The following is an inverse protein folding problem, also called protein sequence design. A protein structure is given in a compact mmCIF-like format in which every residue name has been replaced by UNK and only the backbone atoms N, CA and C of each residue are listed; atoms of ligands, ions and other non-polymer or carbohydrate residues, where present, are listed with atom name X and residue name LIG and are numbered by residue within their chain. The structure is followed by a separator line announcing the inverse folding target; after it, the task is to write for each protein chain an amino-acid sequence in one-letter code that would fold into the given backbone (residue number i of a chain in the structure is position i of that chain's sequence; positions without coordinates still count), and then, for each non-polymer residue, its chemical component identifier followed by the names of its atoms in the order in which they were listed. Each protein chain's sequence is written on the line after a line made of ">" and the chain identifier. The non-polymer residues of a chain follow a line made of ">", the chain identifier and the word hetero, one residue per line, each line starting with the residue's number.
data_IF_228174971973
#
_entry.id   IF_228174971973
#
_cell.length_a   1.000
_cell.length_b   1.000
_cell.length_c   1.000
_cell.angle_alpha   90.00
_cell.angle_beta   90.00
_cell.angle_gamma   90.00
#
_symmetry.space_group_name_H-M   'P 1'
#
loop_
_entity.id
_entity.type
_entity.pdbx_description
1 polymer ?
#
# COMPACT_ATOMS: atom_id res chain seq x y z
N UNK A 1 -33.10 8.18 39.40
CA UNK A 1 -34.17 8.02 38.61
C UNK A 1 -32.78 8.20 37.49
N UNK A 2 -32.01 8.14 36.84
CA UNK A 2 -30.78 8.77 36.08
C UNK A 2 -31.70 9.38 34.55
N UNK A 3 -31.81 10.49 34.52
CA UNK A 3 -32.47 11.10 33.42
C UNK A 3 -30.76 10.91 32.11
N UNK A 4 -30.75 9.64 31.88
CA UNK A 4 -29.83 10.02 30.50
C UNK A 4 -30.14 10.95 29.64
N UNK A 5 -28.67 11.77 29.35
CA UNK A 5 -29.09 13.21 28.76
C UNK A 5 -30.05 12.90 27.20
N UNK A 6 -30.86 13.93 26.65
CA UNK A 6 -31.32 13.78 25.27
C UNK A 6 -30.16 13.24 24.41
N UNK A 7 -30.59 12.31 23.44
CA UNK A 7 -29.22 11.84 22.32
C UNK A 7 -28.83 13.44 21.74
N UNK A 8 -27.60 13.23 21.94
CA UNK A 8 -26.49 15.02 21.07
C UNK A 8 -26.88 14.06 19.31
N UNK A 9 -27.50 14.17 19.24
CA UNK A 9 -27.04 13.80 17.44
C UNK A 9 -25.91 15.01 17.10
N UNK A 10 -25.12 14.06 16.82
CA UNK A 10 -23.83 15.05 15.97
C UNK A 10 -24.35 15.36 14.55
N UNK A 11 -24.47 16.77 14.66
CA UNK A 11 -24.68 17.33 13.43
C UNK A 11 -23.53 18.09 13.15
N UNK A 12 -23.95 17.69 11.62
CA UNK A 12 -22.19 17.79 10.82
C UNK A 12 -21.20 17.64 11.08
N UNK A 13 -20.86 16.11 11.07
CA UNK A 13 -19.46 15.63 10.79
C UNK A 13 -19.02 15.36 9.73
N UNK A 14 -17.94 16.43 9.35
CA UNK A 14 -17.40 16.26 7.97
C UNK A 14 -15.94 15.14 8.28
N UNK A 15 -16.02 14.21 7.20
CA UNK A 15 -14.65 13.26 7.48
C UNK A 15 -13.61 13.86 7.15
N UNK A 16 -13.95 15.31 6.52
CA UNK A 16 -12.18 16.41 5.63
C UNK A 16 -11.85 15.55 4.67
N UNK A 17 -12.23 14.38 4.28
CA UNK A 17 -11.18 13.47 3.61
C UNK A 17 -10.96 14.48 2.06
N UNK A 18 -11.56 15.39 1.70
CA UNK A 18 -11.42 16.43 0.61
C UNK A 18 -10.22 16.82 0.90
N UNK A 19 -9.41 17.20 1.68
CA UNK A 19 -8.32 18.12 2.44
C UNK A 19 -7.54 17.15 2.94
N UNK A 20 -7.21 16.09 2.58
CA UNK A 20 -6.03 15.01 3.08
C UNK A 20 -5.04 15.33 1.90
N UNK A 21 -4.33 15.94 1.89
CA UNK A 21 -3.47 16.20 1.10
C UNK A 21 -1.97 15.29 1.13
N UNK A 22 -0.96 14.97 0.41
CA UNK A 22 0.22 14.26 0.29
C UNK A 22 1.48 14.44 1.32
N UNK A 23 1.12 15.94 1.99
CA UNK A 23 1.95 16.58 2.79
C UNK A 23 1.54 15.67 3.96
N UNK A 24 0.20 15.47 4.57
CA UNK A 24 -0.17 14.71 5.81
C UNK A 24 -0.01 13.43 5.68
N UNK A 25 -0.21 12.57 4.58
CA UNK A 25 0.44 11.64 4.55
C UNK A 25 1.71 11.21 4.73
N UNK A 26 2.63 12.43 4.32
CA UNK A 26 4.22 12.19 4.71
C UNK A 26 4.15 12.23 5.73
N UNK A 27 3.64 13.32 6.79
CA UNK A 27 3.86 14.18 7.76
C UNK A 27 3.16 12.55 9.03
N UNK A 28 2.07 11.79 8.50
CA UNK A 28 1.85 10.49 9.12
C UNK A 28 2.93 9.33 9.39
N UNK A 29 3.84 9.79 8.52
CA UNK A 29 5.02 8.55 8.59
C UNK A 29 5.85 8.71 9.60
N UNK A 30 6.14 9.97 10.23
CA UNK A 30 6.95 10.06 11.55
C UNK A 30 5.91 9.65 12.83
N UNK A 31 5.10 9.09 12.86
CA UNK A 31 4.34 8.04 13.86
C UNK A 31 4.97 6.51 13.72
N UNK A 32 5.71 6.27 12.93
CA UNK A 32 6.21 4.94 12.77
C UNK A 32 7.28 5.01 13.02
N UNK A 33 7.80 5.49 14.20
CA UNK A 33 9.22 5.33 14.62
C UNK A 33 9.78 3.58 14.50
N UNK A 34 11.17 4.14 15.20
CA UNK A 34 11.76 2.60 14.96
C UNK A 34 11.33 2.36 16.44
N UNK A 35 10.51 2.14 17.46
CA UNK A 35 9.88 1.28 18.61
C UNK A 35 9.40 0.39 17.33
N UNK A 36 8.65 0.38 16.24
CA UNK A 36 7.83 -0.66 15.67
C UNK A 36 8.21 -1.13 15.09
N UNK A 37 10.06 -0.96 14.84
CA UNK A 37 10.98 -2.19 14.46
C UNK A 37 10.93 -2.17 12.80
N UNK A 38 11.71 -2.80 11.97
CA UNK A 38 12.14 -3.11 10.77
C UNK A 38 11.07 -3.47 10.43
N UNK A 39 10.26 -3.15 8.60
CA UNK A 39 9.36 -4.24 8.04
C UNK A 39 9.20 -3.68 6.80
N UNK A 40 8.06 -3.41 6.27
CA UNK A 40 7.81 -3.15 5.04
C UNK A 40 6.64 -1.33 5.52
N UNK A 41 6.78 -0.34 4.65
CA UNK A 41 5.27 0.80 4.64
C UNK A 41 5.32 1.04 3.77
N UNK A 42 3.87 1.30 3.68
CA UNK A 42 3.23 1.58 2.23
C UNK A 42 2.32 2.38 2.51
N UNK A 43 1.85 3.09 1.63
CA UNK A 43 0.33 4.23 1.51
C UNK A 43 -0.63 3.95 0.46
N UNK A 44 -1.37 2.38 0.71
CA UNK A 44 -2.76 2.05 -0.70
C UNK A 44 -3.37 3.31 -1.24
N UNK A 45 -3.44 4.51 -0.46
CA UNK A 45 -4.11 5.22 -1.02
C UNK A 45 -3.86 6.34 -1.65
N UNK A 46 -2.50 6.59 -2.08
CA UNK A 46 -2.03 7.41 -3.10
C UNK A 46 -0.60 7.05 -3.90
N UNK A 47 -0.89 7.31 -5.04
CA UNK A 47 0.00 7.44 -6.06
C UNK A 47 1.12 8.38 -6.19
N UNK A 48 1.30 9.53 -5.43
CA UNK A 48 1.58 10.75 -5.25
C UNK A 48 3.52 10.70 -5.35
N UNK A 49 3.66 11.16 -6.91
CA UNK A 49 5.46 11.71 -6.53
C UNK A 49 6.13 11.47 -4.58
N UNK A 50 5.10 12.74 -4.69
CA UNK A 50 5.92 13.26 -3.07
C UNK A 50 5.74 12.23 -1.89
N UNK A 51 4.44 11.38 -2.23
CA UNK A 51 4.06 9.99 -1.07
C UNK A 51 5.19 9.29 -1.25
N UNK A 52 5.72 8.72 -2.80
CA UNK A 52 6.62 7.74 -2.67
C UNK A 52 7.87 8.36 -1.92
N UNK A 53 8.47 9.54 -2.68
CA UNK A 53 9.75 9.82 -1.75
C UNK A 53 9.68 10.41 -0.41
N UNK A 54 8.58 10.38 0.30
CA UNK A 54 8.06 10.24 1.39
C UNK A 54 8.62 8.78 2.08
N UNK A 55 8.26 7.76 1.48
CA UNK A 55 8.14 5.95 1.81
C UNK A 55 9.28 5.68 1.74
N UNK A 56 9.90 6.31 0.76
CA UNK A 56 11.81 5.90 0.49
C UNK A 56 12.54 6.86 1.44
N UNK A 57 12.39 7.67 1.54
CA UNK A 57 13.22 8.42 2.71
C UNK A 57 13.12 7.93 3.56
N UNK A 58 11.70 7.55 4.75
CA UNK A 58 11.53 7.02 5.55
C UNK A 58 11.94 5.44 5.52
N UNK A 59 11.73 5.03 4.95
CA UNK A 59 12.49 3.27 4.56
C UNK A 59 14.31 3.37 4.93
N UNK A 60 14.47 4.49 4.33
CA UNK A 60 15.79 4.46 4.32
C UNK A 60 16.38 4.66 5.60
N UNK A 61 15.65 6.09 5.96
CA UNK A 61 15.92 6.15 7.75
C UNK A 61 15.71 5.03 9.25
N UNK A 62 14.98 4.14 8.76
CA UNK A 62 14.40 3.25 9.33
C UNK A 62 14.25 2.13 9.06
N UNK A 63 15.54 1.61 8.18
CA UNK A 63 15.78 0.53 7.90
C UNK A 63 14.36 -0.26 7.24
N UNK A 64 13.46 0.18 6.17
CA UNK A 64 12.29 -0.14 6.14
C UNK A 64 12.40 -0.63 4.72
N UNK A 65 11.35 -1.16 4.14
CA UNK A 65 11.53 -1.48 2.96
C UNK A 65 9.77 -0.60 2.27
N UNK A 66 9.72 0.08 1.50
CA UNK A 66 8.50 1.01 0.88
C UNK A 66 8.18 0.04 -0.09
N UNK A 67 7.04 -0.62 0.35
CA UNK A 67 6.21 -0.94 -1.10
C UNK A 67 4.84 -0.08 -1.58
N UNK A 68 5.56 -0.08 -2.70
CA UNK A 68 4.55 1.32 -4.04
C UNK A 68 3.94 0.22 -4.79
N UNK A 69 2.87 1.11 -5.58
CA UNK A 69 2.35 0.63 -6.49
C UNK A 69 1.92 1.20 -7.43
N UNK A 70 1.70 1.10 -8.55
CA UNK A 70 0.85 1.59 -10.13
C UNK A 70 -0.32 2.23 -9.73
N UNK A 71 -0.80 3.17 -10.46
CA UNK A 71 -2.24 3.61 -10.24
C UNK A 71 -3.23 2.43 -11.24
N UNK A 72 -4.63 2.21 -10.72
CA UNK A 72 -5.74 1.26 -11.23
C UNK A 72 -5.39 1.44 -12.63
N UNK A 73 -5.81 0.14 -13.51
CA UNK A 73 -6.23 -0.01 -14.55
C UNK A 73 -4.32 0.72 -15.89
N UNK A 74 -3.54 0.56 -15.07
CA UNK A 74 -2.41 0.73 -15.70
C UNK A 74 -1.92 -0.58 -16.62
N UNK A 75 -1.29 0.05 -17.99
CA UNK A 75 -0.63 -1.45 -18.37
C UNK A 75 1.21 -1.44 -18.05
N UNK A 76 1.26 -2.35 -18.38
CA UNK A 76 2.94 -3.00 -18.35
C UNK A 76 3.58 -2.09 -18.56
N UNK A 77 3.72 -1.40 -19.88
CA UNK A 77 4.41 -0.39 -20.22
C UNK A 77 4.32 0.82 -19.81
N UNK A 78 3.14 1.33 -18.99
CA UNK A 78 2.93 2.56 -18.13
C UNK A 78 3.43 2.26 -16.73
N UNK A 79 2.98 1.07 -16.21
CA UNK A 79 3.96 0.24 -14.96
C UNK A 79 5.20 0.80 -14.90
N UNK A 80 6.38 0.22 -16.48
CA UNK A 80 7.33 0.21 -16.18
C UNK A 80 7.94 1.45 -16.52
N UNK A 81 7.36 2.71 -17.46
CA UNK A 81 7.59 3.74 -17.40
C UNK A 81 7.74 4.40 -16.19
N UNK A 82 6.54 4.28 -15.07
CA UNK A 82 6.54 4.65 -13.81
C UNK A 82 7.72 4.17 -12.57
N UNK A 83 8.31 3.38 -12.43
CA UNK A 83 9.66 2.72 -12.22
C UNK A 83 10.80 3.50 -12.57
N UNK A 84 11.02 3.24 -14.31
CA UNK A 84 11.90 3.95 -14.45
C UNK A 84 12.21 5.55 -14.20
N UNK A 85 10.65 6.28 -14.20
CA UNK A 85 10.83 7.47 -13.79
C UNK A 85 10.76 7.44 -11.97
N UNK A 86 10.58 6.54 -10.90
CA UNK A 86 10.84 6.61 -9.80
C UNK A 86 12.38 6.52 -9.68
N UNK A 87 13.37 5.74 -10.31
CA UNK A 87 14.47 5.48 -10.42
C UNK A 87 15.09 6.32 -10.45
N UNK A 88 14.87 7.57 -11.70
CA UNK A 88 15.59 8.51 -12.24
C UNK A 88 15.46 9.53 -11.48
N UNK A 89 14.25 10.02 -10.60
CA UNK A 89 14.39 11.16 -9.96
C UNK A 89 14.32 11.17 -8.68
N UNK A 90 14.12 9.81 -8.09
CA UNK A 90 14.19 9.71 -6.30
C UNK A 90 15.39 9.14 -5.73
N UNK A 91 15.16 9.48 -4.81
CA UNK A 91 16.32 9.08 -3.70
C UNK A 91 16.34 8.14 -3.01
N UNK A 92 17.30 6.81 -2.72
CA UNK A 92 17.11 6.16 -2.00
C UNK A 92 16.20 4.90 -2.28
N UNK A 93 15.87 4.59 -3.91
CA UNK A 93 14.95 3.35 -4.54
C UNK A 93 15.25 2.36 -4.14
N UNK A 94 16.84 2.16 -3.77
CA UNK A 94 16.88 0.34 -3.07
C UNK A 94 16.54 -0.15 -2.01
N UNK A 95 15.55 0.88 -1.02
CA UNK A 95 14.56 1.04 -0.30
C UNK A 95 13.38 0.43 -0.74
N UNK A 96 13.06 0.73 -1.84
CA UNK A 96 11.61 0.76 -2.71
C UNK A 96 11.85 -0.72 -3.79
N UNK A 97 10.28 -1.39 -3.73
CA UNK A 97 9.50 -1.92 -4.81
C UNK A 97 8.00 -1.66 -5.18
N UNK A 98 8.56 -1.27 -6.62
CA UNK A 98 6.86 -0.92 -7.30
C UNK A 98 6.32 -2.38 -7.60
N UNK A 99 4.81 -2.39 -7.32
CA UNK A 99 4.34 -3.55 -7.84
C UNK A 99 3.19 -2.63 -8.21
N UNK A 100 3.00 -4.37 -9.90
CA UNK A 100 1.51 -4.12 -10.62
C UNK A 100 1.24 -5.43 -11.33
N UNK A 101 0.54 -6.00 -11.38
CA UNK A 101 -0.94 -4.90 -11.36
C UNK A 101 -2.21 -4.91 -10.11
N UNK A 102 -2.94 -4.14 -10.07
CA UNK A 102 -4.14 -4.55 -8.40
C UNK A 102 -4.60 -5.39 -8.85
N UNK A 103 -5.24 -5.92 -7.78
CA UNK A 103 -5.99 -7.33 -7.48
C UNK A 103 -6.82 -7.20 -7.21
N UNK A 104 -8.20 -8.25 -7.54
CA UNK A 104 -9.39 -8.17 -7.51
C UNK A 104 -9.39 -9.35 -6.34
N UNK A 105 -10.05 -9.05 -4.97
CA UNK A 105 -10.62 -10.00 -3.88
C UNK A 105 -11.76 -10.04 -3.79
N UNK A 106 -12.68 -11.15 -3.74
CA UNK A 106 -13.77 -11.41 -3.38
C UNK A 106 -14.24 -10.97 -2.03
N UNK A 107 -15.23 -10.53 -1.91
CA UNK A 107 -16.05 -9.43 -0.90
C UNK A 107 -16.62 -10.72 -0.19
N UNK A 108 -17.15 -10.17 0.94
CA UNK A 108 -18.72 -11.20 1.44
C UNK A 108 -19.87 -11.32 0.71
N UNK A 109 -20.23 -10.74 -0.29
CA UNK A 109 -21.50 -10.87 -1.38
C UNK A 109 -20.62 -11.62 -2.37
N UNK A 110 -21.15 -12.86 -2.17
CA UNK A 110 -20.72 -13.79 -3.17
C UNK A 110 -20.86 -13.10 -4.92
N UNK A 111 -20.14 -13.85 -5.80
CA UNK A 111 -19.68 -13.27 -6.71
C UNK A 111 -19.11 -11.86 -7.16
N UNK A 112 -18.76 -10.79 -5.83
CA UNK A 112 -19.02 -9.52 -6.37
C UNK A 112 -17.88 -9.21 -5.70
N UNK A 113 -16.21 -9.32 -6.52
CA UNK A 113 -15.05 -8.28 -6.20
C UNK A 113 -14.94 -7.18 -5.79
N UNK A 114 -13.76 -7.05 -4.92
CA UNK A 114 -13.07 -5.35 -4.90
C UNK A 114 -11.96 -5.47 -5.56
N UNK A 115 -11.58 -4.33 -6.21
CA UNK A 115 -10.18 -3.81 -6.26
C UNK A 115 -9.45 -3.10 -5.97
N UNK A 116 -8.37 -3.45 -5.16
CA UNK A 116 -7.51 -2.68 -3.99
C UNK A 116 -6.42 -2.89 -4.96
N UNK A 117 -4.91 -1.77 -4.33
CA UNK A 117 -3.64 -1.78 -4.34
C UNK A 117 -2.89 -3.38 -4.04
N UNK A 118 -2.10 -3.90 -4.41
CA UNK A 118 -1.47 -5.02 -3.85
C UNK A 118 -0.87 -4.78 -2.74
N UNK A 119 -0.04 -4.00 -1.90
CA UNK A 119 0.50 -3.45 -0.98
C UNK A 119 0.03 -4.60 -0.08
N UNK A 120 -0.86 -4.31 0.93
CA UNK A 120 -1.40 -5.13 2.08
C UNK A 120 -1.02 -6.59 2.10
N UNK A 121 -1.00 -7.45 0.53
CA UNK A 121 -0.83 -8.70 0.10
C UNK A 121 0.59 -8.45 0.13
N UNK A 122 1.22 -8.06 -0.96
CA UNK A 122 2.52 -8.16 -0.84
C UNK A 122 3.76 -7.66 0.82
N UNK A 123 2.83 -6.75 1.54
CA UNK A 123 3.50 -6.63 3.13
C UNK A 123 2.99 -8.17 3.76
N UNK A 124 2.15 -8.92 3.85
CA UNK A 124 1.69 -9.94 4.25
C UNK A 124 2.49 -11.01 3.85
N UNK A 125 2.64 -11.54 2.37
CA UNK A 125 3.22 -12.43 1.98
C UNK A 125 5.12 -12.39 2.70
N UNK A 126 5.46 -11.07 2.21
CA UNK A 126 6.98 -10.89 3.22
C UNK A 126 6.78 -11.38 4.59
N UNK A 127 5.83 -11.02 5.07
CA UNK A 127 5.97 -11.13 7.06
C UNK A 127 5.64 -12.43 7.19
N UNK A 128 4.90 -13.41 6.12
CA UNK A 128 5.10 -14.88 6.05
C UNK A 128 6.12 -15.60 5.90
N UNK A 129 6.83 -15.14 4.60
CA UNK A 129 8.09 -15.47 4.39
C UNK A 129 9.19 -15.36 5.67
N UNK A 130 8.99 -14.30 5.76
CA UNK A 130 9.87 -14.19 6.97
C UNK A 130 9.65 -15.03 8.37
N UNK A 131 8.51 -14.97 8.73
CA UNK A 131 7.94 -15.81 9.88
C UNK A 131 8.14 -17.47 10.28
N UNK A 132 8.52 -17.66 8.43
CA UNK A 132 8.13 -19.25 8.24
C UNK A 132 9.63 -19.53 7.93
N UNK A 133 10.42 -18.73 7.26
CA UNK A 133 11.93 -19.41 7.02
C UNK A 133 12.99 -18.03 7.25
N UNK A 134 12.86 -17.17 7.92
CA UNK A 134 13.99 -16.35 8.01
C UNK A 134 13.76 -15.10 7.09
N UNK A 135 14.69 -13.79 7.39
CA UNK A 135 14.96 -12.57 6.56
C UNK A 135 15.12 -12.84 5.35
N UNK A 136 15.85 -13.70 5.51
CA UNK A 136 16.43 -13.88 3.87
C UNK A 136 16.18 -15.02 3.06
N UNK A 137 14.59 -15.00 3.15
CA UNK A 137 13.93 -15.29 2.10
C UNK A 137 13.12 -14.90 1.31
N UNK A 138 13.29 -14.30 -0.20
CA UNK A 138 12.50 -12.86 -0.63
C UNK A 138 10.92 -14.11 -0.67
N UNK A 139 10.42 -12.94 -0.93
CA UNK A 139 9.16 -12.98 -0.92
C UNK A 139 8.41 -13.58 -2.18
N UNK A 140 8.87 -14.42 -2.82
CA UNK A 140 8.58 -15.57 -4.28
C UNK A 140 8.26 -16.92 -3.66
N UNK A 141 8.14 -17.80 -4.84
CA UNK A 141 7.81 -19.12 -4.61
C UNK A 141 6.40 -19.66 -3.59
N UNK A 142 6.16 -20.85 -3.91
CA UNK A 142 5.40 -21.42 -3.17
C UNK A 142 4.84 -20.85 -2.08
N UNK A 143 5.29 -20.64 -0.94
CA UNK A 143 5.40 -19.96 0.28
C UNK A 143 4.92 -18.71 0.34
N UNK A 144 5.17 -18.09 -0.93
CA UNK A 144 4.82 -16.79 -1.17
C UNK A 144 3.29 -16.33 -1.78
N UNK A 145 2.57 -17.35 -2.03
CA UNK A 145 1.29 -17.27 -2.87
C UNK A 145 0.20 -16.35 -1.94
N UNK A 146 -0.08 -15.28 -2.65
CA UNK A 146 -1.09 -14.91 -2.38
C UNK A 146 -2.37 -15.71 -2.16
N UNK A 147 -2.97 -15.37 -1.30
CA UNK A 147 -4.49 -15.95 -0.38
C UNK A 147 -5.39 -14.91 -1.16
N UNK A 148 -6.51 -15.87 -1.26
CA UNK A 148 -7.71 -14.46 -1.26
C UNK A 148 -7.76 -13.38 -2.81
N UNK A 149 -7.05 -14.07 -3.18
CA UNK A 149 -6.89 -13.22 -4.41
C UNK A 149 -7.95 -13.82 -6.17
N UNK A 150 -9.08 -13.13 -6.39
CA UNK A 150 -9.43 -13.82 -7.45
C UNK A 150 -9.20 -13.92 -8.57
N UNK A 151 -8.61 -12.45 -9.47
CA UNK A 151 -7.67 -12.32 -10.43
C UNK A 151 -6.76 -11.41 -9.54
N UNK A 152 -5.85 -10.97 -10.79
CA UNK A 152 -5.50 -10.17 -11.41
C UNK A 152 -6.06 -8.63 -11.85
N UNK A 153 -5.72 -7.74 -11.69
CA UNK A 153 -6.13 -6.70 -12.84
C UNK A 153 -6.11 -7.02 -14.09
N UNK A 154 -6.96 -7.10 -14.94
CA UNK A 154 -6.76 -7.14 -16.54
C UNK A 154 -5.84 -5.87 -16.97
N UNK A 155 -4.87 -5.91 -17.52
CA UNK A 155 -5.23 -4.60 -18.80
C UNK A 155 -5.88 -4.43 -20.03
N UNK A 156 -6.19 -2.99 -19.56
CA UNK A 156 -7.28 -2.77 -19.94
C UNK A 156 -6.74 -2.88 -21.95
N UNK A 157 -7.18 -4.31 -22.30
CA UNK A 157 -7.11 -4.03 -23.52
C UNK A 157 -5.67 -3.96 -24.11
N UNK A 158 -4.90 -4.81 -24.41
CA UNK A 158 -4.30 -5.00 -25.74
C UNK A 158 -4.93 -5.71 -26.90
N UNK A 159 -5.51 -5.46 -27.31
CA UNK A 159 -6.32 -6.45 -28.66
C UNK A 159 -5.81 -5.46 -29.75
#
# INVERSE_FOLDING_TARGET
>A
MDTYGSEQNLAAGDDDRSNVASAHYVAGLTNFNDAYGVGAVSCPESEVQAVYQGLLAHANSHNRIAILHSAAAQTAAQAETLGITIRGNESNTEHGALYWPWINVPTSLTGVTRKIPPDGYIAATRARAHNGKGSHQPGAGAISVARWVASLESEANSV
#
